data_IF_742379070279
#
_entry.id   IF_742379070279
#
_cell.length_a   1.000
_cell.length_b   1.000
_cell.length_c   1.000
_cell.angle_alpha   90.00
_cell.angle_beta   90.00
_cell.angle_gamma   90.00
#
_symmetry.space_group_name_H-M   'P 1'
#
loop_
_entity.id
_entity.type
_entity.pdbx_description
1 polymer ?
#
# COMPACT_ATOMS: atom_id res chain seq x y z
N UNK A 1 37.10 -0.36 -4.31
CA UNK A 1 36.55 -1.53 -3.56
C UNK A 1 36.00 -1.47 -3.56
N UNK A 2 34.65 -1.96 -4.12
CA UNK A 2 33.34 -1.71 -3.84
C UNK A 2 32.88 -3.08 -3.01
N UNK A 3 32.74 -2.89 -1.37
CA UNK A 3 32.88 -3.58 -0.38
C UNK A 3 30.98 -4.02 -0.50
N UNK A 4 30.61 -5.21 -1.37
CA UNK A 4 29.22 -5.73 -1.59
C UNK A 4 28.89 -6.08 -0.03
N UNK A 5 28.66 -5.39 0.99
CA UNK A 5 28.07 -6.00 2.08
C UNK A 5 26.58 -5.00 2.24
N UNK A 6 26.13 -5.49 1.40
CA UNK A 6 24.59 -5.25 1.80
C UNK A 6 23.67 -6.49 2.67
N UNK A 7 24.30 -6.68 4.03
CA UNK A 7 23.94 -7.20 4.50
C UNK A 7 22.24 -6.90 4.81
N UNK A 8 22.14 -5.79 5.70
CA UNK A 8 20.14 -5.64 5.69
C UNK A 8 19.95 -5.52 4.46
N UNK A 9 20.16 -5.69 2.94
CA UNK A 9 19.45 -6.13 1.97
C UNK A 9 18.99 -7.31 1.65
N UNK A 10 20.40 -8.41 1.65
CA UNK A 10 20.31 -9.93 2.43
C UNK A 10 19.18 -10.15 3.28
N UNK A 11 18.56 -9.05 4.16
CA UNK A 11 18.44 -10.01 5.22
C UNK A 11 16.55 -9.68 4.81
N UNK A 12 16.29 -8.85 4.25
CA UNK A 12 15.14 -7.78 3.96
C UNK A 12 14.56 -8.80 2.82
N UNK A 13 15.71 -9.52 2.05
CA UNK A 13 15.27 -10.19 0.73
C UNK A 13 14.57 -11.19 1.26
N UNK A 14 16.19 -11.91 2.32
CA UNK A 14 15.57 -13.75 2.67
C UNK A 14 14.01 -13.35 3.33
N UNK A 15 14.06 -12.42 3.78
CA UNK A 15 12.73 -12.46 4.97
C UNK A 15 11.39 -12.02 3.91
N UNK A 16 11.49 -11.22 3.03
CA UNK A 16 10.16 -11.16 2.14
C UNK A 16 10.13 -12.51 1.16
N UNK A 17 11.43 -12.75 0.82
CA UNK A 17 10.58 -14.49 0.74
C UNK A 17 10.43 -15.30 1.58
N UNK A 18 10.88 -15.43 2.49
CA UNK A 18 10.20 -16.67 3.58
C UNK A 18 8.47 -15.77 3.79
N UNK A 19 7.90 -14.62 3.70
CA UNK A 19 6.80 -14.32 3.42
C UNK A 19 6.46 -14.68 2.47
N UNK A 20 6.80 -14.38 1.86
CA UNK A 20 6.00 -14.80 0.15
C UNK A 20 6.28 -16.93 0.65
N UNK A 21 6.85 -17.65 0.97
CA UNK A 21 6.90 -18.75 0.82
C UNK A 21 5.34 -19.15 2.11
N UNK A 22 5.20 -18.24 2.63
CA UNK A 22 4.14 -18.64 3.93
C UNK A 22 3.11 -17.79 3.53
N UNK A 23 2.93 -17.22 2.72
CA UNK A 23 1.72 -16.65 2.16
C UNK A 23 1.23 -17.18 0.65
N UNK A 24 2.28 -18.26 0.05
CA UNK A 24 1.74 -18.74 -1.38
C UNK A 24 0.24 -19.74 -1.12
N UNK A 25 -0.14 -20.13 -0.06
CA UNK A 25 -1.27 -20.49 0.00
C UNK A 25 -2.52 -19.76 -0.02
N UNK A 26 -2.39 -18.71 0.71
CA UNK A 26 -3.52 -17.56 0.46
C UNK A 26 -3.62 -17.30 -0.77
N UNK A 27 -2.80 -17.50 -1.82
CA UNK A 27 -2.57 -17.06 -2.99
C UNK A 27 -3.81 -17.73 -3.74
N UNK A 28 -4.67 -17.26 -4.54
CA UNK A 28 -5.81 -18.13 -5.22
C UNK A 28 -4.79 -19.26 -6.14
N UNK A 29 -5.32 -20.24 -5.59
CA UNK A 29 -4.52 -21.61 -6.19
C UNK A 29 -5.34 -21.58 -7.78
N UNK A 30 -6.33 -21.49 -8.18
CA UNK A 30 -7.19 -21.44 -9.38
C UNK A 30 -6.78 -20.13 -10.12
N UNK A 31 -6.56 -19.51 -11.10
CA UNK A 31 -7.09 -18.66 -11.72
C UNK A 31 -8.90 -18.44 -12.38
N UNK A 32 -9.20 -17.57 -11.57
CA UNK A 32 -10.78 -17.82 -12.01
C UNK A 32 -10.94 -17.41 -13.32
N UNK A 33 -9.87 -17.19 -14.39
CA UNK A 33 -10.05 -17.05 -15.62
C UNK A 33 -9.00 -17.98 -16.69
N UNK A 34 -9.35 -18.90 -17.29
CA UNK A 34 -8.83 -19.41 -18.26
C UNK A 34 -8.03 -18.91 -19.04
N UNK A 35 -6.47 -19.56 -18.90
CA UNK A 35 -5.44 -18.74 -20.02
C UNK A 35 -6.60 -18.84 -22.14
N UNK A 36 -7.39 -19.49 -22.02
CA UNK A 36 -8.15 -19.76 -23.43
C UNK A 36 -9.00 -18.46 -23.54
N UNK A 37 -9.83 -17.95 -22.49
CA UNK A 37 -10.73 -16.91 -22.52
C UNK A 37 -10.17 -15.70 -22.68
N UNK A 38 -8.85 -15.36 -22.80
CA UNK A 38 -7.67 -14.12 -22.84
C UNK A 38 -7.97 -14.01 -24.11
N UNK A 39 -7.75 -12.62 -24.68
CA UNK A 39 -7.14 -11.85 -25.90
C UNK A 39 -5.33 -12.77 -26.10
N UNK A 40 -5.12 -13.10 -27.35
CA UNK A 40 -4.21 -13.96 -27.39
C UNK A 40 -2.73 -13.13 -27.11
N UNK A 41 -2.63 -11.75 -27.02
CA UNK A 41 -1.65 -11.11 -26.65
C UNK A 41 -1.87 -11.15 -25.03
N UNK A 42 -2.47 -11.23 -24.24
CA UNK A 42 -2.42 -11.31 -22.89
C UNK A 42 -2.37 -12.28 -22.40
N UNK A 43 -2.11 -13.66 -23.05
CA UNK A 43 -2.25 -14.70 -22.30
C UNK A 43 -0.39 -14.73 -22.04
N UNK A 44 0.72 -14.35 -22.56
CA UNK A 44 1.67 -14.93 -22.12
C UNK A 44 1.92 -14.00 -20.76
N UNK A 45 1.48 -12.49 -20.55
CA UNK A 45 1.20 -11.94 -19.48
C UNK A 45 1.24 -12.29 -18.40
N UNK A 46 -0.51 -12.92 -18.30
CA UNK A 46 -1.63 -13.50 -17.66
C UNK A 46 -0.80 -15.26 -16.67
N UNK A 47 -0.01 -15.58 -17.84
CA UNK A 47 0.52 -17.14 -17.62
C UNK A 47 2.20 -16.66 -16.63
N UNK A 48 2.72 -15.88 -16.93
CA UNK A 48 3.48 -15.52 -16.50
C UNK A 48 3.14 -14.50 -15.05
N UNK A 49 2.27 -13.48 -14.62
CA UNK A 49 1.73 -13.15 -13.67
C UNK A 49 1.13 -14.08 -12.73
N UNK A 50 0.38 -15.46 -13.04
CA UNK A 50 0.01 -16.16 -12.66
C UNK A 50 0.95 -17.10 -11.56
N UNK A 51 2.13 -17.39 -12.39
CA UNK A 51 3.49 -18.28 -11.84
C UNK A 51 4.19 -17.42 -11.15
N UNK A 52 4.06 -16.02 -10.66
CA UNK A 52 4.18 -15.16 -10.24
C UNK A 52 3.58 -15.18 -8.99
N UNK A 53 1.99 -15.91 -9.05
CA UNK A 53 1.15 -15.95 -7.61
C UNK A 53 0.15 -14.51 -7.81
N UNK A 54 0.03 -14.33 -8.80
CA UNK A 54 -1.19 -13.08 -9.26
C UNK A 54 -1.80 -13.68 -10.26
N UNK A 55 -3.22 -14.27 -10.08
CA UNK A 55 -3.70 -15.04 -10.98
C UNK A 55 -4.90 -13.97 -11.40
N UNK A 56 -5.13 -14.31 -12.90
CA UNK A 56 -6.49 -13.34 -13.56
C UNK A 56 -8.14 -13.30 -12.53
N UNK A 57 -8.47 -12.25 -12.64
CA UNK A 57 -9.93 -12.37 -11.71
C UNK A 57 -10.85 -12.01 -13.02
N UNK A 58 -11.98 -12.58 -12.86
CA UNK A 58 -13.29 -12.60 -13.74
C UNK A 58 -14.20 -11.70 -13.06
N UNK A 59 -14.60 -12.07 -11.74
CA UNK A 59 -15.37 -11.24 -11.31
C UNK A 59 -15.28 -10.19 -10.23
N UNK A 60 -14.30 -9.15 -11.15
CA UNK A 60 -13.76 -7.82 -10.75
C UNK A 60 -14.40 -6.79 -11.79
N UNK A 61 -15.20 -5.83 -11.39
CA UNK A 61 -15.47 -4.01 -11.82
C UNK A 61 -13.77 -3.51 -11.06
N UNK A 62 -13.47 -2.28 -12.68
CA UNK A 62 -12.66 -1.96 -12.40
C UNK A 62 -13.49 -0.41 -12.77
N UNK A 63 -12.74 0.50 -12.27
CA UNK A 63 -12.91 2.28 -11.99
C UNK A 63 -11.81 3.14 -12.33
N UNK A 64 -11.90 3.67 -13.42
CA UNK A 64 -10.99 4.19 -13.54
C UNK A 64 -11.40 5.78 -13.34
N UNK A 65 -10.24 6.33 -12.99
CA UNK A 65 -10.50 8.13 -12.38
C UNK A 65 -9.19 8.51 -13.22
N UNK A 66 -9.20 9.34 -13.85
CA UNK A 66 -8.21 10.26 -14.66
C UNK A 66 -7.69 11.47 -14.19
N UNK A 67 -8.03 11.66 -12.34
CA UNK A 67 -7.79 12.71 -11.87
C UNK A 67 -7.61 12.50 -10.12
N UNK A 68 -7.03 12.86 -9.43
CA UNK A 68 -7.43 12.73 -8.00
C UNK A 68 -8.16 12.88 -7.44
N UNK A 69 -8.67 14.01 -7.80
CA UNK A 69 -10.06 14.94 -7.21
C UNK A 69 -11.30 13.76 -7.29
N UNK A 70 -11.65 13.11 -8.19
CA UNK A 70 -12.33 11.87 -8.76
C UNK A 70 -11.95 10.78 -7.69
N UNK A 71 -11.02 10.58 -7.81
CA UNK A 71 -10.58 9.23 -7.02
C UNK A 71 -11.04 9.62 -5.40
N UNK A 72 -10.27 10.84 -4.97
CA UNK A 72 -10.11 10.94 -3.46
C UNK A 72 -12.14 11.11 -2.88
N UNK A 73 -12.87 11.74 -3.50
CA UNK A 73 -14.05 11.75 -2.81
C UNK A 73 -14.72 10.13 -2.72
N UNK A 74 -14.73 9.18 -4.28
CA UNK A 74 -14.76 8.04 -3.80
C UNK A 74 -14.09 7.65 -2.93
N UNK A 75 -12.72 7.26 -2.85
CA UNK A 75 -12.33 6.86 -1.54
C UNK A 75 -12.85 7.28 -0.04
N UNK A 76 -12.91 8.26 0.18
CA UNK A 76 -13.95 8.82 1.49
C UNK A 76 -15.13 8.04 1.19
N UNK A 77 -15.82 8.01 0.28
CA UNK A 77 -17.11 7.50 0.23
C UNK A 77 -16.88 6.29 0.84
N UNK A 78 -15.87 5.30 0.33
CA UNK A 78 -15.86 3.87 0.62
C UNK A 78 -15.76 3.30 1.34
N UNK A 79 -14.20 4.80 1.99
CA UNK A 79 -14.03 4.82 3.80
C UNK A 79 -15.30 4.31 4.44
N UNK A 80 -16.37 5.41 4.40
CA UNK A 80 -17.07 5.42 5.44
C UNK A 80 -17.87 4.39 5.07
N UNK A 81 -17.86 3.61 4.33
CA UNK A 81 -18.97 2.29 4.23
C UNK A 81 -17.77 1.41 5.14
N UNK A 82 -17.18 0.89 5.45
CA UNK A 82 -15.58 -0.39 5.81
C UNK A 82 -16.64 -0.76 7.13
N UNK A 83 -16.75 -2.05 7.42
CA UNK A 83 -17.19 -2.74 8.03
C UNK A 83 -16.01 -3.44 9.45
N UNK A 84 -14.87 -3.96 8.79
CA UNK A 84 -14.16 -4.75 9.31
C UNK A 84 -12.78 -4.28 9.35
N UNK A 85 -12.23 -3.90 8.18
CA UNK A 85 -10.72 -3.65 8.20
C UNK A 85 -10.87 -2.82 7.51
N UNK A 86 -9.27 -1.63 7.46
CA UNK A 86 -9.02 -0.50 6.60
C UNK A 86 -7.22 -0.54 6.23
N UNK A 87 -6.56 -1.16 5.26
CA UNK A 87 -5.36 -1.06 5.18
C UNK A 87 -4.90 -0.11 3.88
N UNK A 88 -3.88 0.70 4.31
CA UNK A 88 -3.53 2.05 3.47
C UNK A 88 -2.06 1.78 3.74
N UNK A 89 -1.65 1.21 2.70
CA UNK A 89 0.37 1.65 1.94
C UNK A 89 0.17 2.80 0.98
N UNK A 90 0.76 3.63 1.81
CA UNK A 90 1.45 4.69 0.71
C UNK A 90 3.15 5.25 1.03
N UNK A 91 3.70 5.68 -0.29
CA UNK A 91 5.14 6.06 -0.19
C UNK A 91 4.97 7.44 -0.22
N UNK A 92 3.96 8.59 -0.01
CA UNK A 92 3.81 9.88 0.45
C UNK A 92 2.61 10.08 1.32
N UNK A 93 2.50 10.57 2.48
CA UNK A 93 1.44 10.70 3.69
C UNK A 93 2.02 12.64 4.20
N UNK A 94 0.83 13.22 4.19
CA UNK A 94 1.39 14.48 4.00
C UNK A 94 -0.03 14.66 4.68
N UNK A 95 0.39 15.71 6.02
CA UNK A 95 -0.52 16.25 6.82
C UNK A 95 -1.23 17.85 5.81
N UNK A 96 -2.13 17.50 5.81
CA UNK A 96 -3.22 18.58 5.03
C UNK A 96 -4.61 18.45 4.95
N UNK A 97 -5.52 18.83 4.03
CA UNK A 97 -6.88 18.33 3.61
C UNK A 97 -7.19 16.86 3.51
N UNK A 98 -6.60 16.91 2.48
CA UNK A 98 -6.56 15.24 2.14
C UNK A 98 -6.28 14.25 3.18
N UNK A 99 -5.24 14.24 3.70
CA UNK A 99 -4.90 12.88 4.91
C UNK A 99 -5.78 13.43 5.83
N UNK A 100 -6.25 14.79 6.49
CA UNK A 100 -6.87 14.87 7.34
C UNK A 100 -8.51 14.43 7.08
N UNK A 101 -9.00 14.74 6.31
CA UNK A 101 -10.12 13.82 5.90
C UNK A 101 -10.31 12.78 6.14
N UNK A 102 -9.47 11.80 5.38
CA UNK A 102 -9.20 10.28 5.63
C UNK A 102 -8.84 9.75 7.10
N UNK A 103 -7.83 10.48 7.59
CA UNK A 103 -7.75 10.53 9.49
C UNK A 103 -9.02 10.32 9.87
N UNK A 104 -9.78 11.64 9.57
CA UNK A 104 -11.16 11.48 10.54
C UNK A 104 -12.07 10.82 10.73
N UNK A 105 -12.33 9.81 9.07
CA UNK A 105 -13.24 8.90 8.80
C UNK A 105 -12.07 7.59 9.83
N UNK A 106 -11.53 7.63 9.11
CA UNK A 106 -10.38 6.46 10.37
C UNK A 106 -10.27 6.49 11.69
N UNK A 107 -10.65 7.60 12.19
CA UNK A 107 -10.78 7.50 13.45
C UNK A 107 -12.65 7.23 13.82
N UNK A 108 -13.22 7.70 13.32
CA UNK A 108 -14.61 6.94 13.20
C UNK A 108 -14.61 6.02 13.13
N UNK A 109 -14.07 4.93 12.02
CA UNK A 109 -14.16 3.81 11.90
C UNK A 109 -13.48 2.98 13.37
N UNK A 110 -12.27 3.50 13.49
CA UNK A 110 -11.66 2.55 14.67
C UNK A 110 -12.96 2.80 16.11
N UNK A 111 -13.06 3.88 16.02
CA UNK A 111 -14.62 4.30 17.25
C UNK A 111 -15.46 3.15 17.41
N UNK A 112 -15.65 2.52 15.94
CA UNK A 112 -16.81 1.29 15.81
C UNK A 112 -16.10 0.11 15.44
N UNK A 113 -14.96 0.01 15.75
CA UNK A 113 -14.34 -1.15 16.22
C UNK A 113 -13.71 -2.15 14.92
N UNK A 114 -13.84 -1.27 13.71
CA UNK A 114 -13.01 -1.37 12.35
C UNK A 114 -11.90 -1.05 12.56
N UNK A 115 -10.69 -2.58 11.95
CA UNK A 115 -9.28 -2.46 12.10
C UNK A 115 -8.89 -1.38 11.12
N UNK A 116 -7.72 -0.76 11.70
CA UNK A 116 -7.03 0.08 10.69
C UNK A 116 -5.49 -0.15 10.69
N UNK A 117 -5.12 0.01 9.65
CA UNK A 117 -3.26 -0.44 9.51
C UNK A 117 -2.89 0.58 8.31
N UNK A 118 -1.98 1.30 8.84
CA UNK A 118 -1.44 2.59 8.00
C UNK A 118 0.06 2.07 7.97
N UNK A 119 0.23 1.39 6.80
CA UNK A 119 1.53 1.65 6.43
C UNK A 119 2.59 2.76 5.50
N UNK A 120 3.34 3.26 5.70
CA UNK A 120 4.06 4.26 4.99
C UNK A 120 5.44 4.26 4.86
N UNK A 121 6.02 5.24 3.59
CA UNK A 121 7.77 4.79 3.50
C UNK A 121 8.36 6.07 4.36
N UNK A 122 9.32 5.48 4.66
CA UNK A 122 10.35 6.20 5.91
C UNK A 122 10.83 7.78 5.27
N UNK A 123 10.49 7.60 4.07
CA UNK A 123 11.30 8.58 3.54
C UNK A 123 10.15 10.31 3.92
N UNK A 124 9.02 10.24 4.41
CA UNK A 124 7.92 10.94 4.91
C UNK A 124 8.44 11.51 6.18
N UNK A 125 9.47 10.95 7.16
CA UNK A 125 10.13 11.19 8.42
C UNK A 125 10.98 12.49 8.05
N UNK A 126 11.43 12.43 7.08
CA UNK A 126 12.88 13.81 6.21
C UNK A 126 12.19 14.74 6.37
N UNK A 127 10.84 15.36 5.97
CA UNK A 127 10.05 16.47 5.98
C UNK A 127 8.91 16.09 5.90
N UNK A 128 8.15 15.95 5.48
CA UNK A 128 6.23 15.46 5.46
C UNK A 128 5.82 15.07 7.01
N UNK A 129 6.50 14.20 7.86
CA UNK A 129 5.81 13.77 9.14
C UNK A 129 6.99 13.84 10.38
N UNK A 130 6.62 14.01 11.41
CA UNK A 130 7.29 13.55 12.87
C UNK A 130 7.56 12.27 12.62
N UNK A 131 9.19 11.86 13.45
CA UNK A 131 9.28 10.45 13.15
C UNK A 131 8.96 9.61 14.59
N UNK A 132 7.75 10.19 15.43
CA UNK A 132 6.84 9.68 16.22
C UNK A 132 5.56 9.82 15.67
N UNK A 133 5.43 10.18 14.52
CA UNK A 133 4.02 9.72 13.83
C UNK A 133 3.63 8.57 13.93
N UNK A 134 3.85 7.10 13.68
CA UNK A 134 3.67 6.20 14.11
C UNK A 134 2.67 5.94 15.10
N UNK A 135 3.20 6.52 16.50
CA UNK A 135 2.84 6.77 18.17
C UNK A 135 1.74 8.03 17.74
N UNK A 136 1.93 8.46 17.24
CA UNK A 136 1.04 9.66 17.51
C UNK A 136 -0.75 8.76 16.83
N UNK A 137 -0.39 7.56 15.88
CA UNK A 137 -1.46 7.16 15.15
C UNK A 137 -1.77 6.00 15.90
N UNK A 138 -1.28 5.56 16.48
CA UNK A 138 -1.30 4.61 17.84
C UNK A 138 -2.02 4.81 18.84
N UNK A 139 -2.06 5.83 19.22
CA UNK A 139 -2.94 6.50 20.06
C UNK A 139 -4.22 7.04 19.89
N UNK A 140 -4.39 7.12 18.83
CA UNK A 140 -5.56 7.31 18.05
C UNK A 140 -6.29 5.89 17.85
N UNK A 141 -5.47 4.13 17.95
CA UNK A 141 -5.82 2.98 17.89
C UNK A 141 -5.99 3.08 16.85
N UNK A 142 -5.04 3.59 15.79
CA UNK A 142 -4.64 3.07 13.98
C UNK A 142 -3.28 2.46 14.43
N UNK A 143 -3.26 0.79 13.76
CA UNK A 143 -1.81 0.89 13.89
C UNK A 143 -0.88 1.39 12.87
N UNK A 144 0.10 1.29 13.11
CA UNK A 144 1.41 2.42 12.25
C UNK A 144 2.45 1.98 12.30
N UNK A 145 3.04 1.71 11.05
CA UNK A 145 4.01 1.57 10.83
C UNK A 145 5.00 2.17 9.92
N UNK A 146 6.33 2.33 9.73
CA UNK A 146 6.90 2.98 8.66
C UNK A 146 8.25 2.34 8.27
N UNK A 147 7.64 2.19 6.76
CA UNK A 147 8.28 1.30 5.86
C UNK A 147 10.39 1.93 5.86
N UNK A 148 11.09 0.68 6.09
CA UNK A 148 12.69 1.56 5.93
C UNK A 148 13.29 2.76 6.22
N UNK A 149 12.58 3.02 7.81
CA UNK A 149 12.81 4.51 8.20
C UNK A 149 14.35 5.20 8.11
N UNK A 150 14.20 6.49 7.20
CA UNK A 150 15.39 6.84 7.45
C UNK A 150 16.82 7.18 8.56
N UNK A 151 17.55 6.46 9.31
CA UNK A 151 18.42 6.82 10.25
C UNK A 151 19.54 7.40 9.49
N UNK A 152 20.02 9.01 9.78
CA UNK A 152 21.12 9.66 9.16
C UNK A 152 22.71 8.50 9.83
N UNK A 153 23.91 8.23 8.94
CA UNK A 153 24.58 8.10 9.31
C UNK A 153 24.72 6.55 9.32
N UNK A 154 23.88 5.50 9.38
CA UNK A 154 23.89 4.67 9.93
C UNK A 154 23.38 3.69 8.47
N UNK A 155 22.62 4.12 7.49
CA UNK A 155 22.21 2.88 6.70
C UNK A 155 22.64 3.08 5.06
N UNK A 156 23.15 2.26 4.73
CA UNK A 156 22.80 1.81 2.77
C UNK A 156 21.84 1.93 2.40
N UNK A 157 20.74 1.47 3.16
CA UNK A 157 19.46 1.12 2.35
C UNK A 157 18.53 2.46 2.00
N UNK A 158 19.09 3.57 1.56
CA UNK A 158 18.59 4.43 1.17
C UNK A 158 17.51 3.76 -0.48
N UNK A 159 18.34 3.73 -0.91
CA UNK A 159 17.51 2.98 -2.15
C UNK A 159 16.31 1.77 -2.06
N UNK A 160 16.22 1.41 -1.06
CA UNK A 160 14.71 0.34 -0.58
C UNK A 160 13.92 1.29 -0.30
N UNK A 161 12.67 1.60 -1.50
CA UNK A 161 11.74 2.72 -1.07
C UNK A 161 10.47 1.49 -1.29
N UNK A 162 9.19 1.76 -0.35
CA UNK A 162 7.83 1.12 -0.98
C UNK A 162 7.33 2.43 -1.72
N UNK A 163 7.11 2.19 -2.90
CA UNK A 163 6.77 3.37 -4.17
C UNK A 163 4.96 2.94 -4.13
N UNK A 164 4.45 1.52 -4.16
CA UNK A 164 3.13 1.35 -4.10
C UNK A 164 1.96 2.25 -3.20
N UNK A 165 1.13 1.97 -3.87
CA UNK A 165 -0.24 3.12 -3.13
C UNK A 165 -1.19 2.14 -3.33
N UNK A 166 -1.62 1.84 -1.98
CA UNK A 166 -2.88 0.81 -1.91
C UNK A 166 -3.56 1.01 -0.60
N UNK A 167 -4.88 0.74 -1.03
CA UNK A 167 -5.92 1.06 -0.32
C UNK A 167 -6.94 0.21 -0.40
N UNK A 168 -7.49 -0.38 0.92
CA UNK A 168 -8.07 -2.09 0.91
C UNK A 168 -9.16 -1.60 1.49
N UNK A 169 -10.44 -2.23 1.39
CA UNK A 169 -11.58 -1.54 2.55
C UNK A 169 -12.13 -3.15 2.95
N UNK A 170 -12.28 -3.86 3.37
CA UNK A 170 -13.26 -5.08 4.03
C UNK A 170 -12.75 -6.22 2.80
N UNK A 171 -11.59 -6.09 1.97
CA UNK A 171 -11.20 -7.05 0.96
C UNK A 171 -11.89 -6.98 -0.46
N UNK A 172 -13.12 -6.06 -0.05
CA UNK A 172 -14.37 -6.09 -1.44
C UNK A 172 -13.97 -4.77 -2.22
N UNK A 173 -13.39 -4.09 -1.83
CA UNK A 173 -12.82 -2.58 -2.70
C UNK A 173 -11.59 -2.13 -2.64
N UNK A 174 -10.68 -2.07 -3.77
CA UNK A 174 -9.37 -1.87 -3.50
C UNK A 174 -9.01 -0.36 -4.92
N UNK A 175 -8.42 0.42 -3.66
CA UNK A 175 -7.39 1.72 -4.71
C UNK A 175 -6.02 1.22 -5.13
N UNK A 176 -5.49 1.36 -6.25
CA UNK A 176 -4.09 1.61 -6.46
C UNK A 176 -4.13 2.61 -7.81
N UNK A 177 -2.67 2.99 -7.66
CA UNK A 177 -2.29 3.94 -8.83
C UNK A 177 -1.02 4.89 -8.52
N UNK A 178 -1.20 6.24 -9.05
CA UNK A 178 0.28 6.88 -8.65
C UNK A 178 -0.08 8.08 -7.66
N UNK A 179 -1.54 8.25 -7.16
CA UNK A 179 -2.02 9.21 -6.11
C UNK A 179 -1.45 8.71 -5.05
N UNK A 180 -0.65 9.68 -4.44
CA UNK A 180 -0.38 9.54 -2.74
C UNK A 180 -1.22 10.19 -1.41
N UNK A 181 -1.02 10.03 -0.50
CA UNK A 181 -2.31 11.41 0.15
C UNK A 181 -1.47 12.62 0.73
N UNK A 182 -1.07 13.12 -0.12
CA UNK A 182 -0.99 14.84 -0.19
C UNK A 182 -2.03 15.68 -1.23
N UNK A 183 -2.42 16.57 -1.05
CA UNK A 183 -2.86 17.90 -1.45
C UNK A 183 -2.75 18.66 -2.66
N UNK A 184 -1.47 18.47 -3.05
CA UNK A 184 -0.81 17.95 -4.48
C UNK A 184 -1.75 17.07 -5.33
N UNK A 185 -2.25 16.43 -5.00
CA UNK A 185 -2.77 15.37 -5.78
C UNK A 185 -4.29 15.28 -5.93
N UNK A 186 -4.51 16.16 -5.15
CA UNK A 186 -6.23 16.45 -5.38
C UNK A 186 -6.85 17.91 -5.82
N UNK A 187 -4.99 18.64 -6.46
CA UNK A 187 -5.37 19.65 -6.53
C UNK A 187 -5.48 21.14 -5.70
N UNK A 188 -5.37 20.60 -4.34
CA UNK A 188 -5.89 21.84 -3.58
C UNK A 188 -4.43 22.88 -3.47
N UNK A 189 -3.28 22.45 -3.68
CA UNK A 189 -2.15 23.02 -3.61
C UNK A 189 -1.70 23.00 -4.79
N UNK A 190 -1.18 24.39 -5.78
CA UNK A 190 -0.79 24.29 -7.16
C UNK A 190 0.61 24.67 -6.72
N UNK A 191 1.11 24.49 -6.30
CA UNK A 191 3.16 24.79 -6.04
C UNK A 191 3.25 24.06 -7.69
N UNK A 192 3.28 23.49 -7.83
CA UNK A 192 3.51 22.83 -9.55
C UNK A 192 3.20 22.76 -10.75
N UNK A 193 1.58 23.74 -10.57
CA UNK A 193 0.86 24.17 -11.49
C UNK A 193 -0.33 22.67 -11.62
N UNK A 194 -1.30 22.44 -12.31
CA UNK A 194 -2.49 21.57 -12.24
C UNK A 194 -2.21 19.93 -11.90
N UNK A 195 -1.85 18.88 -11.06
CA UNK A 195 -1.14 18.08 -11.20
C UNK A 195 -2.50 16.94 -11.64
N UNK A 196 -1.68 16.13 -12.49
CA UNK A 196 -2.31 14.86 -13.49
C UNK A 196 -1.47 13.81 -13.04
N UNK A 197 -2.74 12.75 -11.85
CA UNK A 197 -2.07 11.31 -11.77
C UNK A 197 -3.66 10.52 -11.59
N UNK A 198 -3.43 9.59 -12.00
CA UNK A 198 -4.91 8.65 -11.95
C UNK A 198 -4.61 7.68 -11.07
N UNK A 199 -6.01 6.74 -10.25
CA UNK A 199 -5.99 6.09 -9.91
C UNK A 199 -7.22 4.84 -10.62
N UNK A 200 -7.44 3.73 -10.24
CA UNK A 200 -8.01 2.62 -10.38
C UNK A 200 -8.91 2.33 -9.01
N UNK A 201 -9.99 2.00 -8.88
CA UNK A 201 -10.92 1.20 -8.24
C UNK A 201 -11.22 0.04 -8.27
N UNK A 202 -10.54 -0.96 -7.84
CA UNK A 202 -11.41 -2.35 -8.12
C UNK A 202 -12.55 -3.00 -7.13
N UNK A 203 -13.39 -3.77 -7.38
CA UNK A 203 -14.52 -4.56 -6.43
C UNK A 203 -14.47 -6.05 -6.90
N UNK A 204 -14.55 -6.52 -6.40
CA UNK A 204 -14.40 -8.50 -6.24
C UNK A 204 -12.95 -8.43 -5.84
N UNK A 205 -13.03 -10.28 -6.34
CA UNK A 205 -12.05 -11.12 -6.36
C UNK A 205 -10.61 -10.41 -6.50
N UNK A 206 -10.32 -9.77 -7.07
CA UNK A 206 -8.98 -8.76 -7.66
C UNK A 206 -8.35 -7.90 -6.52
N UNK A 207 -9.13 -7.52 -5.28
CA UNK A 207 -8.91 -6.72 -4.21
C UNK A 207 -8.10 -7.84 -3.33
N UNK A 208 -8.44 -9.25 -3.35
CA UNK A 208 -7.43 -9.95 -2.51
C UNK A 208 -5.88 -10.04 -3.47
N UNK A 209 -5.59 -9.80 -4.05
CA UNK A 209 -3.98 -9.66 -4.46
C UNK A 209 -3.60 -8.30 -3.98
N UNK A 210 -4.45 -7.19 -3.88
CA UNK A 210 -4.25 -6.01 -3.28
C UNK A 210 -3.80 -6.28 -1.38
N UNK A 211 -4.91 -7.13 -1.23
CA UNK A 211 -4.60 -7.27 0.11
C UNK A 211 -3.62 -8.07 0.66
N UNK A 212 -3.14 -9.03 -0.23
CA UNK A 212 -1.97 -10.09 -0.03
C UNK A 212 -1.22 -9.14 -0.42
N UNK A 213 -0.45 -8.10 -0.88
CA UNK A 213 0.61 -7.04 -1.15
C UNK A 213 0.69 -6.63 -0.46
N UNK A 214 -0.32 -5.96 0.40
CA UNK A 214 -0.31 -5.38 1.88
C UNK A 214 0.23 -5.86 2.94
N UNK A 215 -0.33 -7.16 3.36
CA UNK A 215 -0.18 -7.87 4.48
C UNK A 215 1.05 -8.35 4.06
N UNK A 216 1.87 -8.57 3.50
CA UNK A 216 3.16 -9.24 2.79
C UNK A 216 4.24 -7.99 3.18
N UNK A 217 3.96 -6.83 3.09
CA UNK A 217 5.04 -5.30 3.67
C UNK A 217 4.56 -5.66 4.42
N UNK A 218 3.46 -5.13 5.39
CA UNK A 218 3.03 -5.03 6.95
C UNK A 218 4.10 -6.31 7.63
N UNK A 219 4.30 -7.51 7.54
CA UNK A 219 5.21 -8.20 7.61
C UNK A 219 6.69 -8.16 7.78
N UNK A 220 6.85 -7.94 6.40
CA UNK A 220 8.87 -7.35 6.48
C UNK A 220 8.96 -6.13 6.88
N UNK A 221 7.95 -5.05 7.57
CA UNK A 221 8.35 -3.84 8.06
C UNK A 221 8.27 -4.31 9.56
N UNK A 222 7.54 -5.27 9.85
CA UNK A 222 7.32 -5.59 11.24
C UNK A 222 9.21 -5.89 11.89
N UNK A 223 10.13 -7.02 11.01
CA UNK A 223 11.00 -7.14 11.61
C UNK A 223 12.72 -6.16 11.11
N UNK A 224 12.27 -5.05 10.43
CA UNK A 224 13.00 -3.91 10.43
C UNK A 224 13.53 -3.35 11.47
N UNK A 225 12.32 -3.38 12.60
CA UNK A 225 12.37 -2.57 13.94
C UNK A 225 13.17 -3.41 14.90
N UNK A 226 13.61 -4.85 14.87
CA UNK A 226 14.30 -5.55 15.52
C UNK A 226 15.29 -5.92 15.39
N UNK A 227 15.78 -5.78 13.94
CA UNK A 227 17.55 -5.91 13.80
C UNK A 227 18.12 -4.69 13.59
N UNK A 228 17.56 -3.95 14.46
CA UNK A 228 18.63 -2.29 14.78
C UNK A 228 18.75 -2.34 16.39
N UNK A 229 18.48 -3.25 17.40
CA UNK A 229 18.97 -3.57 18.41
C UNK A 229 20.32 -4.65 18.82
N UNK A 230 20.91 -5.22 18.04
CA UNK A 230 21.56 -6.80 17.78
C UNK A 230 23.45 -5.64 17.39
#
# INVERSE_FOLDING_TARGET
>A
VYIKTDLGHRLMIRRYNDILSQTEHFAPSESACSKEELPEELQSLASYLNSCGFPCYQNTQAQYFPLGDDAFEVMCDELQKAEHFIFLEYFIVREGYMWGRILEILKEKVNAGVEVRVLYDGTCAVALLPYSYPEKLEKLGIACKMFAPLRPFVSTHYNYRDHRKIMVIDGKIGFTGGINLSDEYINRTSRLGHWKDTAIALRGDAVRSLTLMFLQMWDVSSCLLYTSDA
#
